data_IF_265457574218
#
_entry.id   IF_265457574218
#
_cell.length_a   1.000
_cell.length_b   1.000
_cell.length_c   1.000
_cell.angle_alpha   90.00
_cell.angle_beta   90.00
_cell.angle_gamma   90.00
#
_symmetry.space_group_name_H-M   'P 1'
#
loop_
_entity.id
_entity.type
_entity.pdbx_description
1 polymer ?
#
# COMPACT_ATOMS: atom_id res chain seq x y z
N UNK A 1 -11.78 7.02 9.68
CA UNK A 1 -11.68 6.48 11.16
C UNK A 1 -10.30 6.14 11.72
N UNK A 2 -9.47 6.61 12.63
CA UNK A 2 -8.07 6.75 12.75
C UNK A 2 -7.75 5.64 13.00
N UNK A 3 -8.43 4.14 12.82
CA UNK A 3 -6.88 3.41 12.84
C UNK A 3 -7.00 2.64 11.03
N UNK A 4 -7.49 3.69 9.90
CA UNK A 4 -7.12 3.91 8.81
C UNK A 4 -5.63 4.71 8.28
N UNK A 5 -5.44 5.56 9.30
CA UNK A 5 -5.21 7.35 9.23
C UNK A 5 -6.38 8.25 8.19
N UNK A 6 -7.55 8.05 8.56
CA UNK A 6 -8.37 8.65 7.58
C UNK A 6 -8.71 8.52 6.01
N UNK A 7 -7.82 7.44 5.69
CA UNK A 7 -8.04 6.54 4.22
C UNK A 7 -9.95 5.87 4.24
N UNK A 8 -10.20 5.27 5.02
CA UNK A 8 -11.59 4.65 4.91
C UNK A 8 -12.06 4.71 6.12
N UNK A 9 -13.19 5.04 5.98
CA UNK A 9 -14.54 5.39 6.90
C UNK A 9 -15.38 4.40 7.13
N UNK A 10 -15.43 3.53 7.98
CA UNK A 10 -16.49 2.82 8.06
C UNK A 10 -17.31 2.95 9.51
N UNK A 11 -18.84 2.85 9.16
CA UNK A 11 -19.61 2.93 9.85
C UNK A 11 -20.50 1.56 10.18
N UNK A 12 -20.38 0.76 11.22
CA UNK A 12 -21.45 -0.07 11.09
C UNK A 12 -22.83 0.45 10.98
N UNK A 13 -23.88 -0.62 10.42
CA UNK A 13 -24.54 -0.16 10.00
C UNK A 13 -26.39 -1.31 10.58
N UNK A 14 -27.40 -1.01 10.74
CA UNK A 14 -28.44 -2.04 10.57
C UNK A 14 -28.62 -2.25 9.41
N UNK A 15 -29.19 -3.75 9.12
CA UNK A 15 -30.07 -4.63 8.17
C UNK A 15 -30.56 -3.43 7.22
N UNK A 16 -30.74 -2.49 7.76
CA UNK A 16 -31.81 -1.20 6.98
C UNK A 16 -31.26 0.23 7.17
N UNK A 17 -29.76 -0.22 6.77
CA UNK A 17 -28.69 0.77 6.82
C UNK A 17 -28.71 1.90 7.65
N UNK A 18 -29.21 1.87 8.76
CA UNK A 18 -28.95 2.81 10.11
C UNK A 18 -28.21 2.71 10.55
N UNK A 19 -27.16 3.54 11.24
CA UNK A 19 -25.58 3.71 11.79
C UNK A 19 -26.17 3.23 13.19
N UNK A 20 -25.39 1.92 13.55
CA UNK A 20 -25.23 1.83 14.93
C UNK A 20 -24.59 2.98 15.66
N UNK A 21 -25.08 3.40 16.72
CA UNK A 21 -24.05 3.91 17.76
C UNK A 21 -24.26 3.48 19.34
N UNK A 22 -24.69 2.58 19.98
CA UNK A 22 -24.82 1.39 20.35
C UNK A 22 -24.29 0.45 20.57
N UNK A 23 -23.36 -0.38 20.92
CA UNK A 23 -22.49 -1.81 19.99
C UNK A 23 -23.13 -2.79 21.03
N UNK A 24 -23.78 -2.52 22.44
CA UNK A 24 -23.93 -3.84 23.20
C UNK A 24 -25.27 -3.98 23.39
N UNK A 25 -26.11 -2.89 22.23
CA UNK A 25 -27.70 -3.06 22.01
C UNK A 25 -27.41 -4.07 20.75
N UNK A 26 -26.40 -4.23 20.03
CA UNK A 26 -26.24 -5.12 18.89
C UNK A 26 -25.20 -6.37 19.13
N UNK A 27 -25.15 -6.76 20.35
CA UNK A 27 -24.40 -8.34 20.17
C UNK A 27 -25.49 -9.46 19.76
N UNK A 28 -24.42 -10.08 19.19
CA UNK A 28 -25.20 -11.80 18.48
C UNK A 28 -24.68 -12.68 19.58
N UNK A 29 -26.05 -13.11 19.96
CA UNK A 29 -25.58 -14.75 20.71
C UNK A 29 -26.40 -15.84 19.96
N UNK A 30 -25.67 -16.52 20.26
CA UNK A 30 -25.92 -18.11 19.42
C UNK A 30 -26.13 -19.13 20.78
N UNK A 31 -27.61 -20.01 20.75
CA UNK A 31 -27.48 -20.78 21.88
C UNK A 31 -27.44 -20.30 23.20
N UNK A 32 -27.93 -18.49 23.50
CA UNK A 32 -27.27 -18.27 24.42
C UNK A 32 -26.18 -17.96 25.04
N UNK A 33 -24.61 -17.81 24.36
CA UNK A 33 -23.59 -17.65 24.00
C UNK A 33 -23.39 -16.21 23.39
N UNK A 34 -22.97 -15.43 23.39
CA UNK A 34 -21.92 -14.52 22.89
C UNK A 34 -21.35 -15.08 21.81
N UNK A 35 -21.60 -14.63 20.32
CA UNK A 35 -20.52 -15.25 19.11
C UNK A 35 -19.48 -14.03 19.38
N UNK A 36 -18.47 -14.93 19.59
CA UNK A 36 -17.00 -14.61 19.49
C UNK A 36 -16.23 -14.37 18.03
N UNK A 37 -15.65 -13.14 17.96
CA UNK A 37 -14.80 -12.93 16.81
C UNK A 37 -14.38 -14.06 16.29
N UNK A 38 -13.18 -14.97 17.52
CA UNK A 38 -12.07 -16.21 16.92
C UNK A 38 -13.09 -17.40 16.26
N UNK A 39 -14.71 -17.22 16.82
CA UNK A 39 -15.65 -18.31 16.10
C UNK A 39 -15.51 -18.49 14.91
N UNK A 40 -15.55 -17.11 14.21
CA UNK A 40 -15.90 -17.00 12.74
C UNK A 40 -14.46 -17.70 12.06
N UNK A 41 -13.29 -17.37 12.78
CA UNK A 41 -11.97 -17.92 12.23
C UNK A 41 -11.75 -19.39 12.17
N UNK A 42 -12.31 -20.17 13.59
CA UNK A 42 -12.17 -21.01 14.18
C UNK A 42 -13.40 -22.00 13.04
N UNK A 43 -14.36 -21.48 12.67
CA UNK A 43 -15.64 -22.60 11.58
C UNK A 43 -15.14 -22.56 10.40
N UNK A 44 -14.29 -21.28 9.53
CA UNK A 44 -13.58 -21.16 8.97
C UNK A 44 -12.54 -22.47 8.64
N UNK A 45 -11.60 -22.31 9.49
CA UNK A 45 -10.39 -23.22 9.40
C UNK A 45 -11.61 -24.87 9.75
N UNK A 46 -12.60 -25.13 10.13
CA UNK A 46 -13.19 -26.69 10.14
C UNK A 46 -13.95 -26.34 8.66
N UNK A 47 -14.26 -25.43 7.82
CA UNK A 47 -14.31 -25.79 6.64
C UNK A 47 -13.51 -26.14 5.26
N UNK A 48 -12.30 -25.91 5.68
CA UNK A 48 -11.26 -26.75 4.66
C UNK A 48 -11.37 -28.55 4.72
N UNK A 49 -10.81 -28.68 3.58
CA UNK A 49 -10.74 -30.44 3.54
C UNK A 49 -10.06 -30.85 4.44
N UNK A 50 -10.25 -31.79 4.89
CA UNK A 50 -10.07 -32.81 5.56
C UNK A 50 -9.05 -34.13 5.19
N UNK A 51 -8.19 -34.16 6.15
CA UNK A 51 -7.29 -35.36 5.62
C UNK A 51 -7.73 -35.94 7.14
N UNK A 52 -7.49 -37.66 7.13
CA UNK A 52 -8.28 -38.32 8.63
C UNK A 52 -9.07 -37.42 9.50
N UNK A 53 -9.97 -36.96 8.79
CA UNK A 53 -11.11 -36.09 9.38
C UNK A 53 -10.36 -34.86 10.17
N UNK A 54 -9.32 -34.39 9.97
CA UNK A 54 -8.84 -33.07 10.57
C UNK A 54 -8.50 -31.87 9.49
N UNK A 55 -9.10 -31.12 9.42
CA UNK A 55 -9.30 -29.98 8.38
C UNK A 55 -7.82 -29.34 8.34
N UNK A 56 -7.02 -29.41 7.08
CA UNK A 56 -6.27 -28.76 6.89
C UNK A 56 -6.02 -27.48 6.21
N UNK A 57 -4.61 -26.90 6.13
CA UNK A 57 -4.88 -25.85 5.58
C UNK A 57 -4.37 -25.56 4.18
N UNK A 58 -5.00 -24.90 3.30
CA UNK A 58 -4.80 -24.91 1.77
C UNK A 58 -3.62 -25.15 0.99
N UNK A 59 -2.89 -25.81 0.18
CA UNK A 59 -1.80 -25.05 -0.28
C UNK A 59 -1.49 -23.72 -0.75
N UNK A 60 -2.55 -23.12 -1.39
CA UNK A 60 -3.00 -21.73 -1.41
C UNK A 60 -2.19 -20.78 -0.38
N UNK A 61 -2.23 -21.04 0.76
CA UNK A 61 -1.88 -20.51 2.05
C UNK A 61 -0.43 -20.64 2.16
N UNK A 62 0.04 -21.24 1.32
CA UNK A 62 1.82 -21.89 1.37
C UNK A 62 2.67 -21.09 0.99
N UNK A 63 2.26 -20.32 0.03
CA UNK A 63 3.12 -19.50 -0.94
C UNK A 63 2.51 -17.89 -0.41
N UNK A 64 3.47 -17.15 -0.80
CA UNK A 64 3.59 -15.51 -1.05
C UNK A 64 2.45 -15.44 -2.35
N UNK A 65 1.22 -14.87 -1.90
CA UNK A 65 0.41 -14.13 -2.90
C UNK A 65 0.76 -13.28 -4.16
N UNK A 66 1.75 -12.35 -3.82
CA UNK A 66 1.96 -10.90 -4.14
C UNK A 66 1.09 -10.34 -3.89
N UNK A 67 0.16 -10.12 -3.06
CA UNK A 67 -1.01 -9.37 -2.46
C UNK A 67 0.33 -7.92 -1.99
N UNK A 68 1.27 -8.36 -1.18
CA UNK A 68 1.99 -7.27 -0.62
C UNK A 68 3.25 -7.52 -0.40
N UNK A 69 3.88 -7.04 -1.37
CA UNK A 69 5.46 -6.83 -1.62
C UNK A 69 5.51 -5.70 -1.08
N UNK A 70 6.72 -5.78 0.62
CA UNK A 70 7.39 -4.95 0.95
C UNK A 70 8.72 -4.86 0.47
N UNK A 71 9.43 -3.72 0.00
CA UNK A 71 10.42 -3.72 -0.73
C UNK A 71 11.45 -2.43 0.36
N UNK A 72 12.14 -2.85 1.12
CA UNK A 72 12.75 -2.25 1.64
C UNK A 72 14.25 -2.13 1.68
N UNK A 73 14.42 -1.57 0.35
CA UNK A 73 16.07 -1.08 -0.01
C UNK A 73 15.79 0.19 0.14
N UNK A 74 16.65 0.66 0.60
CA UNK A 74 17.31 2.02 0.70
C UNK A 74 18.11 2.60 -1.03
N UNK A 75 18.58 1.35 -1.41
CA UNK A 75 19.44 1.94 -2.17
C UNK A 75 18.40 2.88 -3.78
N UNK A 76 19.46 4.16 -4.68
CA UNK A 76 19.26 4.47 -4.85
C UNK A 76 18.43 3.92 -6.67
N UNK A 77 19.03 2.61 -6.56
CA UNK A 77 18.74 2.14 -8.18
C UNK A 77 17.63 1.33 -8.09
N UNK A 78 17.13 0.89 -6.73
CA UNK A 78 16.11 0.43 -6.42
C UNK A 78 15.01 1.07 -6.85
N UNK A 79 15.13 2.41 -6.66
CA UNK A 79 13.96 3.11 -7.21
C UNK A 79 13.44 3.64 -8.11
N UNK A 80 14.89 3.32 -9.08
CA UNK A 80 15.08 3.98 -10.51
C UNK A 80 14.10 2.86 -11.45
N UNK A 81 15.09 1.42 -11.23
CA UNK A 81 14.68 0.43 -11.79
C UNK A 81 13.28 0.34 -12.66
N UNK A 82 11.93 0.62 -11.83
CA UNK A 82 11.12 0.06 -12.59
C UNK A 82 10.40 1.18 -12.54
N UNK A 83 10.17 2.02 -13.31
CA UNK A 83 9.90 3.78 -13.21
C UNK A 83 8.25 3.48 -13.68
N UNK A 84 7.29 4.27 -13.20
CA UNK A 84 5.82 4.48 -13.77
C UNK A 84 5.64 5.56 -14.48
N UNK A 85 5.02 6.06 -15.76
CA UNK A 85 4.69 6.72 -16.09
C UNK A 85 4.94 7.94 -15.45
N UNK A 86 4.73 8.47 -14.39
CA UNK A 86 4.54 9.83 -13.25
C UNK A 86 6.13 9.77 -13.59
N UNK A 87 6.79 8.99 -12.95
CA UNK A 87 8.31 9.06 -12.35
C UNK A 87 9.35 8.66 -14.09
N UNK A 88 8.63 8.75 -15.53
CA UNK A 88 9.65 9.23 -16.42
C UNK A 88 9.42 10.78 -16.62
N UNK A 89 8.28 11.12 -16.52
CA UNK A 89 7.72 12.60 -16.60
C UNK A 89 8.78 13.22 -15.90
N UNK A 90 8.56 12.85 -14.62
CA UNK A 90 9.49 13.54 -13.21
C UNK A 90 10.70 14.02 -13.83
N UNK A 91 11.40 12.39 -14.71
CA UNK A 91 12.92 12.09 -14.63
C UNK A 91 13.33 13.50 -15.80
N UNK A 92 12.55 13.55 -16.90
CA UNK A 92 12.21 14.09 -18.09
C UNK A 92 12.33 15.75 -17.76
N UNK A 93 12.22 16.10 -16.52
CA UNK A 93 11.80 17.31 -15.92
C UNK A 93 13.15 17.94 -15.68
N UNK A 94 13.92 16.40 -14.84
CA UNK A 94 14.54 16.90 -13.50
C UNK A 94 16.10 17.23 -14.97
N UNK A 95 16.25 16.10 -16.07
CA UNK A 95 16.69 16.62 -16.70
C UNK A 95 16.91 17.52 -17.70
N UNK A 96 15.87 17.89 -18.00
CA UNK A 96 16.01 19.51 -18.51
C UNK A 96 16.51 20.59 -17.72
N UNK A 97 16.01 20.85 -16.97
CA UNK A 97 16.58 21.39 -15.95
C UNK A 97 18.38 21.36 -15.54
N UNK A 98 18.99 20.60 -15.48
CA UNK A 98 20.25 20.11 -15.69
C UNK A 98 20.76 20.93 -16.76
N UNK A 99 20.21 20.08 -17.51
CA UNK A 99 20.53 20.65 -19.21
C UNK A 99 21.15 22.09 -19.28
N UNK A 100 19.48 23.04 -19.13
CA UNK A 100 19.82 23.97 -18.65
C UNK A 100 20.98 24.90 -18.23
N UNK A 101 21.05 24.16 -16.64
CA UNK A 101 21.88 24.77 -16.24
C UNK A 101 23.12 24.67 -16.34
N UNK A 102 23.68 23.21 -16.84
CA UNK A 102 25.09 23.52 -17.84
C UNK A 102 25.08 24.34 -18.81
N UNK A 103 24.06 24.56 -19.67
CA UNK A 103 24.17 25.29 -20.49
C UNK A 103 24.70 27.37 -20.53
N UNK A 104 23.90 27.11 -19.06
CA UNK A 104 23.84 28.57 -18.35
C UNK A 104 25.40 28.97 -18.00
N UNK A 105 25.89 27.94 -17.58
CA UNK A 105 27.42 27.77 -16.71
C UNK A 105 28.65 27.99 -18.52
N UNK A 106 28.08 27.45 -19.41
CA UNK A 106 28.84 27.09 -20.54
C UNK A 106 28.68 28.65 -21.06
N UNK A 107 27.86 29.21 -21.02
CA UNK A 107 27.30 30.58 -22.13
C UNK A 107 28.11 31.47 -21.00
N UNK A 108 27.96 31.62 -19.61
CA UNK A 108 28.93 32.56 -19.11
C UNK A 108 30.09 32.32 -18.76
N UNK A 109 30.76 31.21 -18.57
CA UNK A 109 32.25 30.39 -18.79
C UNK A 109 32.79 30.92 -20.35
N UNK A 110 32.18 30.78 -21.22
CA UNK A 110 32.62 31.45 -22.91
C UNK A 110 32.32 33.35 -22.33
N UNK A 111 31.32 33.41 -21.94
CA UNK A 111 31.60 34.95 -21.97
C UNK A 111 32.77 35.92 -21.40
N UNK A 112 33.10 35.15 -19.90
CA UNK A 112 34.29 35.49 -19.26
C UNK A 112 35.53 35.24 -19.80
N UNK A 113 35.92 34.14 -20.72
CA UNK A 113 36.88 33.58 -21.61
C UNK A 113 37.36 35.01 -22.86
N UNK A 114 36.42 35.18 -23.04
CA UNK A 114 36.45 36.57 -24.38
C UNK A 114 36.67 37.57 -23.90
N UNK A 115 36.36 38.53 -22.43
CA UNK A 115 36.91 39.54 -21.79
C UNK A 115 38.02 39.42 -21.39
N UNK A 116 38.84 38.11 -21.02
CA UNK A 116 40.15 38.16 -20.27
C UNK A 116 41.07 37.90 -22.49
N UNK A 117 40.77 38.05 -23.39
CA UNK A 117 41.32 37.57 -24.57
C UNK A 117 41.78 38.63 -25.46
N UNK A 118 40.35 39.85 -25.25
CA UNK A 118 40.56 41.34 -25.84
C UNK A 118 40.79 42.17 -24.47
#
# INVERSE_FOLDING_TARGET
GDKSFGLLSIVPKTKDGVPIEDFEEHIIYDNGHEIKEWLAIAEYLKSFDKEDGIPQMPDYYSQKQGRKIVDDNPSIFARIKNPNKIALMLYGIILLILTLIALLIRIIVRRLRRKASA
#
